data_IF_535752462980
#
_entry.id   IF_535752462980
#
_cell.length_a   1.000
_cell.length_b   1.000
_cell.length_c   1.000
_cell.angle_alpha   90.00
_cell.angle_beta   90.00
_cell.angle_gamma   90.00
#
_symmetry.space_group_name_H-M   'P 1'
#
loop_
_entity.id
_entity.type
_entity.pdbx_description
1 polymer ?
#
# COMPACT_ATOMS: atom_id res chain seq x y z
N UNK A 1 35.98 50.97 31.11
CA UNK A 1 36.60 49.93 31.48
C UNK A 1 35.39 49.45 33.07
N UNK A 2 35.27 48.10 32.90
CA UNK A 2 33.97 47.39 33.37
C UNK A 2 34.04 46.13 33.06
N UNK A 3 34.61 45.31 34.22
CA UNK A 3 34.52 43.86 33.91
C UNK A 3 33.88 43.30 34.02
N UNK A 4 33.56 41.68 33.36
CA UNK A 4 32.83 40.53 33.28
C UNK A 4 33.56 40.28 34.47
N UNK A 5 32.42 39.55 34.97
CA UNK A 5 32.48 38.17 35.76
C UNK A 5 32.49 37.15 35.13
N UNK A 6 33.55 36.16 35.48
CA UNK A 6 33.74 34.78 35.19
C UNK A 6 32.94 33.96 35.68
N UNK A 7 31.77 32.87 34.59
CA UNK A 7 30.73 32.29 35.30
C UNK A 7 31.65 30.65 34.42
N UNK A 8 32.67 30.36 34.86
CA UNK A 8 33.49 28.97 34.80
C UNK A 8 32.69 27.75 35.52
N UNK A 9 31.73 27.20 34.81
CA UNK A 9 31.19 26.04 35.79
C UNK A 9 29.79 25.57 34.85
N UNK A 10 29.42 24.30 34.38
CA UNK A 10 28.89 23.49 33.73
C UNK A 10 28.64 23.45 32.30
N UNK A 11 29.60 22.94 31.78
CA UNK A 11 29.42 21.85 30.27
C UNK A 11 30.37 20.83 30.88
N UNK A 12 29.28 19.90 31.29
CA UNK A 12 29.91 18.35 31.01
C UNK A 12 29.56 17.39 29.84
N UNK A 13 30.24 17.10 28.97
CA UNK A 13 29.99 16.42 28.15
C UNK A 13 29.05 15.18 28.13
N UNK A 14 28.12 15.09 28.12
CA UNK A 14 27.10 13.32 28.58
C UNK A 14 27.48 12.47 27.46
N UNK A 15 27.93 11.41 27.61
CA UNK A 15 28.15 10.86 26.60
C UNK A 15 27.20 10.11 26.00
N UNK A 16 26.97 10.08 24.88
CA UNK A 16 26.10 9.05 24.38
C UNK A 16 26.40 7.16 24.29
N UNK A 17 25.18 7.16 25.51
CA UNK A 17 25.32 5.56 25.99
C UNK A 17 24.09 5.07 25.47
N UNK A 18 24.28 4.07 24.67
CA UNK A 18 23.34 3.30 23.74
C UNK A 18 22.12 2.67 24.71
N UNK A 19 21.49 2.21 24.06
CA UNK A 19 20.24 1.45 24.55
C UNK A 19 19.08 1.73 25.05
N UNK A 20 18.11 2.34 23.89
CA UNK A 20 16.28 1.14 24.06
C UNK A 20 15.82 0.87 25.12
N UNK A 21 15.51 2.27 25.88
CA UNK A 21 14.34 1.69 26.98
C UNK A 21 13.45 2.85 27.10
N UNK A 22 11.94 2.28 27.17
CA UNK A 22 10.98 3.18 27.52
C UNK A 22 10.37 4.18 26.89
N UNK A 23 9.20 3.93 27.09
CA UNK A 23 8.44 4.76 25.75
C UNK A 23 7.41 5.74 27.14
N UNK A 24 8.21 6.20 28.07
CA UNK A 24 7.29 7.56 28.89
C UNK A 24 8.34 8.35 29.10
N UNK A 25 9.42 8.73 28.04
CA UNK A 25 9.64 10.06 28.41
C UNK A 25 9.48 11.06 27.56
N UNK A 26 8.12 10.89 26.21
CA UNK A 26 8.16 11.57 25.51
C UNK A 26 7.02 12.74 25.66
N UNK A 27 6.22 12.88 26.97
CA UNK A 27 5.04 13.50 27.05
C UNK A 27 5.80 14.97 28.06
N UNK A 28 7.35 14.64 28.92
CA UNK A 28 7.57 15.86 29.94
C UNK A 28 8.65 16.43 29.03
N UNK A 29 9.03 16.15 27.56
CA UNK A 29 9.45 16.90 27.25
C UNK A 29 9.15 18.10 26.41
N UNK A 30 7.70 18.50 26.14
CA UNK A 30 6.77 19.49 25.67
C UNK A 30 6.47 20.47 26.38
N UNK A 31 7.03 20.41 27.41
CA UNK A 31 6.44 21.48 28.13
C UNK A 31 7.68 22.81 28.27
N UNK A 32 9.18 22.41 28.18
CA UNK A 32 10.33 22.81 28.12
C UNK A 32 10.71 23.63 27.41
N UNK A 33 10.06 23.39 25.78
CA UNK A 33 10.19 24.05 24.42
C UNK A 33 9.34 25.38 24.83
N UNK A 34 8.44 25.76 25.34
CA UNK A 34 7.15 26.58 25.19
C UNK A 34 7.68 28.29 25.89
N UNK A 35 8.65 28.35 26.59
CA UNK A 35 9.30 29.05 27.29
C UNK A 35 10.34 29.72 26.82
N UNK A 36 10.75 29.71 25.65
CA UNK A 36 12.26 30.31 25.21
C UNK A 36 12.05 31.30 23.59
N UNK A 37 10.53 31.70 23.79
CA UNK A 37 10.47 32.34 22.54
C UNK A 37 9.99 33.66 22.52
N UNK A 38 10.66 34.28 23.19
CA UNK A 38 10.08 35.31 23.55
C UNK A 38 11.89 36.78 23.73
N UNK A 39 11.94 36.90 22.26
CA UNK A 39 13.44 37.34 21.99
C UNK A 39 13.05 38.69 20.35
N UNK A 40 12.17 38.91 19.70
CA UNK A 40 12.24 39.62 18.64
C UNK A 40 13.51 40.52 19.10
N UNK A 41 14.52 40.57 18.12
CA UNK A 41 15.46 41.56 17.34
C UNK A 41 14.94 42.16 15.80
N UNK A 42 15.18 43.42 15.82
CA UNK A 42 14.18 43.66 14.71
C UNK A 42 15.70 43.26 13.52
N UNK A 43 15.76 42.88 12.47
CA UNK A 43 16.29 42.38 11.35
C UNK A 43 15.61 41.52 11.02
N UNK A 44 14.45 42.27 9.61
CA UNK A 44 13.83 40.83 8.93
C UNK A 44 14.78 40.15 7.76
N UNK A 45 15.27 38.90 8.63
CA UNK A 45 15.42 38.11 7.37
C UNK A 45 14.49 36.87 7.89
N UNK A 46 13.11 37.00 6.93
CA UNK A 46 12.38 35.94 6.70
C UNK A 46 12.93 34.74 5.42
N UNK A 47 14.05 34.32 6.15
CA UNK A 47 14.75 32.89 5.90
C UNK A 47 13.20 31.78 5.71
N UNK A 48 12.68 32.15 4.97
CA UNK A 48 11.13 30.59 5.04
C UNK A 48 12.01 29.60 4.70
N UNK A 49 11.75 28.53 6.10
CA UNK A 49 12.32 27.10 5.56
C UNK A 49 12.00 26.96 4.77
N UNK A 50 13.28 26.50 3.68
CA UNK A 50 12.91 26.23 2.48
C UNK A 50 12.51 25.15 2.46
N UNK A 51 10.88 24.93 1.93
CA UNK A 51 10.68 23.46 1.78
C UNK A 51 11.02 22.63 0.92
N UNK A 52 12.03 21.89 1.08
CA UNK A 52 13.02 20.71 0.43
C UNK A 52 11.97 20.35 -0.39
N UNK A 53 11.40 20.90 -1.33
CA UNK A 53 10.61 19.48 -2.08
C UNK A 53 11.59 18.69 -2.66
N UNK A 54 11.81 17.43 -1.82
CA UNK A 54 12.49 16.99 -1.78
C UNK A 54 11.35 15.49 -3.02
N UNK A 55 10.64 15.86 -3.51
CA UNK A 55 9.25 15.71 -4.31
C UNK A 55 9.42 14.30 -4.96
N UNK A 56 11.01 14.26 -5.64
CA UNK A 56 10.86 12.76 -6.25
C UNK A 56 10.35 11.62 -6.06
N UNK A 57 11.09 11.18 -5.03
CA UNK A 57 10.42 10.00 -4.76
C UNK A 57 9.30 9.63 -4.27
N UNK A 58 9.01 10.45 -3.47
CA UNK A 58 7.41 10.76 -2.42
C UNK A 58 6.82 10.82 -3.69
N UNK A 59 6.13 11.85 -4.88
CA UNK A 59 4.95 11.82 -5.48
C UNK A 59 5.02 10.46 -6.39
N UNK A 60 5.73 10.18 -7.02
CA UNK A 60 6.22 9.05 -7.66
C UNK A 60 5.35 7.85 -6.75
N UNK A 61 5.54 7.36 -5.75
CA UNK A 61 4.93 5.94 -4.84
C UNK A 61 3.65 6.77 -4.31
N UNK A 62 3.41 7.88 -4.01
CA UNK A 62 2.01 8.39 -4.36
C UNK A 62 0.74 8.16 -5.77
N UNK A 63 1.87 8.39 -6.55
CA UNK A 63 1.02 7.86 -8.16
C UNK A 63 0.68 6.40 -8.04
N UNK A 64 2.09 5.57 -7.42
CA UNK A 64 1.67 4.51 -7.77
C UNK A 64 0.91 3.73 -6.91
N UNK A 65 0.61 4.22 -5.28
CA UNK A 65 -0.33 3.98 -4.14
C UNK A 65 -1.99 4.28 -5.43
N UNK A 66 -2.04 5.23 -5.60
CA UNK A 66 -3.41 5.42 -6.27
C UNK A 66 -3.34 4.86 -7.83
N UNK A 67 -2.68 4.42 -8.85
CA UNK A 67 -2.80 3.47 -9.44
C UNK A 67 -3.41 2.38 -9.01
N UNK A 68 -2.61 1.75 -8.27
CA UNK A 68 -2.55 0.03 -7.78
C UNK A 68 -4.72 0.09 -7.19
N UNK A 69 -4.65 1.22 -6.20
CA UNK A 69 -5.81 1.82 -6.05
C UNK A 69 -7.08 1.73 -6.88
N UNK A 70 -6.85 2.37 -7.90
CA UNK A 70 -7.68 2.21 -8.95
C UNK A 70 -8.03 1.24 -9.94
N UNK A 71 -6.93 0.45 -9.90
CA UNK A 71 -7.09 -0.99 -11.03
C UNK A 71 -8.09 -1.82 -9.91
N UNK A 72 -7.40 -2.21 -8.46
CA UNK A 72 -7.92 -2.75 -7.70
C UNK A 72 -9.21 -3.13 -7.55
N UNK A 73 -9.95 -1.29 -7.38
CA UNK A 73 -11.25 -0.97 -7.24
C UNK A 73 -11.78 -1.26 -8.87
N UNK A 74 -11.57 -0.99 -9.98
CA UNK A 74 -12.19 -1.64 -11.16
C UNK A 74 -12.40 -2.86 -11.02
N UNK A 75 -11.29 -3.99 -10.60
CA UNK A 75 -11.51 -5.50 -10.58
C UNK A 75 -12.47 -5.64 -9.46
N UNK A 76 -12.52 -4.94 -8.30
CA UNK A 76 -13.50 -5.48 -7.14
C UNK A 76 -15.32 -4.80 -7.85
N UNK A 77 -15.44 -3.39 -8.54
CA UNK A 77 -16.40 -3.48 -8.99
C UNK A 77 -16.87 -4.60 -9.90
N UNK A 78 -16.30 -4.92 -11.09
CA UNK A 78 -16.48 -6.10 -11.83
C UNK A 78 -16.89 -7.25 -10.84
N UNK A 79 -16.27 -7.67 -10.19
CA UNK A 79 -16.56 -9.14 -8.74
C UNK A 79 -17.93 -8.48 -8.79
N UNK A 80 -18.16 -7.19 -8.25
CA UNK A 80 -19.58 -7.53 -7.46
C UNK A 80 -20.46 -7.23 -8.61
N UNK A 81 -20.27 -6.67 -9.92
CA UNK A 81 -21.25 -6.64 -10.92
C UNK A 81 -21.48 -7.98 -11.43
N UNK A 82 -20.50 -9.39 -11.46
CA UNK A 82 -20.68 -10.70 -11.65
C UNK A 82 -21.71 -11.48 -10.65
N UNK A 83 -21.42 -10.66 -9.23
CA UNK A 83 -22.30 -11.31 -8.17
C UNK A 83 -23.79 -10.76 -8.38
N UNK A 84 -23.86 -9.71 -9.02
CA UNK A 84 -25.38 -9.19 -8.89
C UNK A 84 -25.92 -9.84 -10.23
N UNK A 85 -25.59 -10.51 -11.45
CA UNK A 85 -26.15 -11.39 -12.45
C UNK A 85 -25.28 -10.43 -14.04
N UNK A 86 -24.65 -9.30 -13.72
CA UNK A 86 -23.63 -9.16 -14.93
C UNK A 86 -22.92 -10.24 -16.00
N UNK A 87 -23.38 -9.85 -17.15
CA UNK A 87 -23.09 -11.15 -17.98
C UNK A 87 -21.61 -10.75 -18.93
N UNK A 88 -21.13 -9.53 -18.39
CA UNK A 88 -19.92 -8.83 -19.06
C UNK A 88 -18.70 -9.39 -19.03
N UNK A 89 -18.30 -10.06 -20.19
CA UNK A 89 -17.75 -9.95 -21.85
C UNK A 89 -18.29 -10.66 -22.52
N UNK A 90 -19.43 -11.51 -21.63
CA UNK A 90 -19.87 -12.54 -22.74
C UNK A 90 -21.53 -12.50 -22.29
N UNK A 91 -22.38 -12.97 -23.25
CA UNK A 91 -23.67 -13.25 -23.70
C UNK A 91 -24.54 -14.41 -22.96
N UNK A 92 -23.66 -14.94 -22.05
CA UNK A 92 -24.68 -16.46 -21.11
C UNK A 92 -23.68 -16.66 -20.25
N UNK A 93 -24.56 -16.99 -18.84
CA UNK A 93 -23.66 -17.48 -17.60
C UNK A 93 -22.93 -18.23 -17.64
N UNK A 94 -23.03 -19.01 -18.74
CA UNK A 94 -22.21 -20.62 -18.82
C UNK A 94 -21.01 -19.80 -19.81
N UNK A 95 -21.22 -19.58 -21.04
CA UNK A 95 -19.50 -18.40 -21.47
C UNK A 95 -18.92 -18.15 -20.87
N UNK A 96 -19.87 -16.84 -19.78
CA UNK A 96 -19.05 -16.79 -18.46
C UNK A 96 -18.62 -17.01 -17.42
N UNK A 97 -18.83 -17.91 -16.69
CA UNK A 97 -18.05 -19.08 -15.99
C UNK A 97 -17.12 -19.33 -16.74
N UNK A 98 -16.94 -20.51 -17.70
CA UNK A 98 -15.83 -20.71 -18.92
C UNK A 98 -14.59 -19.83 -19.00
N UNK A 99 -15.06 -18.40 -19.14
CA UNK A 99 -14.30 -17.78 -19.64
C UNK A 99 -13.46 -16.68 -18.52
N UNK A 100 -13.99 -16.80 -17.49
CA UNK A 100 -13.75 -15.88 -16.36
C UNK A 100 -13.31 -17.06 -14.92
N UNK A 101 -14.01 -18.50 -14.96
CA UNK A 101 -13.22 -19.43 -14.08
C UNK A 101 -12.62 -20.53 -14.10
N UNK A 102 -12.86 -20.85 -16.05
CA UNK A 102 -12.16 -21.76 -16.41
C UNK A 102 -12.24 -23.02 -15.67
N UNK A 103 -12.86 -23.43 -14.64
CA UNK A 103 -12.37 -24.91 -14.09
C UNK A 103 -13.30 -25.77 -14.98
N UNK A 104 -12.65 -27.21 -14.88
CA UNK A 104 -13.32 -27.91 -15.76
C UNK A 104 -14.64 -28.51 -15.19
N UNK A 105 -15.83 -28.66 -16.37
CA UNK A 105 -17.09 -29.03 -15.94
C UNK A 105 -17.80 -27.67 -15.29
N UNK A 106 -17.48 -26.92 -15.43
CA UNK A 106 -18.65 -25.47 -14.81
C UNK A 106 -19.74 -25.06 -15.60
N UNK A 107 -20.64 -25.61 -14.78
CA UNK A 107 -22.29 -25.50 -15.40
C UNK A 107 -22.79 -24.57 -14.66
N UNK A 108 -22.38 -23.42 -13.51
CA UNK A 108 -22.69 -22.73 -13.60
C UNK A 108 -21.65 -21.54 -12.42
N UNK A 109 -22.06 -20.00 -13.07
CA UNK A 109 -20.92 -18.89 -11.88
C UNK A 109 -20.97 -19.28 -10.21
N UNK A 110 -20.12 -18.99 -9.67
CA UNK A 110 -19.77 -19.10 -8.58
C UNK A 110 -21.02 -18.11 -7.25
N UNK A 111 -21.78 -18.52 -6.03
CA UNK A 111 -22.64 -18.23 -5.70
C UNK A 111 -22.01 -17.02 -5.10
N UNK A 112 -23.19 -15.89 -5.40
CA UNK A 112 -23.09 -13.97 -5.05
C UNK A 112 -22.50 -14.09 -3.75
N UNK A 113 -22.39 -14.82 -2.99
CA UNK A 113 -21.53 -14.18 -1.90
C UNK A 113 -20.66 -14.91 -1.76
N UNK A 114 -19.72 -15.69 -2.65
CA UNK A 114 -18.07 -15.95 -2.83
C UNK A 114 -18.01 -14.71 -3.48
N UNK A 115 -18.20 -14.00 -4.61
CA UNK A 115 -17.88 -13.38 -5.75
C UNK A 115 -18.28 -11.79 -4.80
N UNK A 116 -19.00 -11.71 -4.39
CA UNK A 116 -18.98 -10.24 -3.12
C UNK A 116 -18.30 -10.35 -1.91
N UNK A 117 -17.70 -11.46 -1.42
CA UNK A 117 -16.47 -11.65 -0.74
C UNK A 117 -14.79 -11.22 -1.29
N UNK A 118 -14.68 -11.73 -2.43
CA UNK A 118 -13.87 -11.58 -3.36
C UNK A 118 -13.46 -9.95 -4.01
N UNK A 119 -14.80 -9.52 -3.91
CA UNK A 119 -14.70 -7.76 -4.28
C UNK A 119 -14.54 -7.75 -3.55
N UNK A 120 -14.52 -7.87 -1.93
CA UNK A 120 -14.38 -6.89 -0.72
C UNK A 120 -13.01 -7.23 -0.46
N UNK A 121 -12.69 -7.82 -0.80
CA UNK A 121 -10.94 -8.47 -0.15
C UNK A 121 -10.15 -7.88 -1.00
N UNK A 122 -10.63 -7.61 -2.75
CA UNK A 122 -9.73 -7.21 -3.36
C UNK A 122 -9.49 -5.11 -3.44
N UNK A 123 -10.94 -4.56 -3.07
CA UNK A 123 -11.26 -3.63 -2.48
C UNK A 123 -9.99 -3.07 -1.24
N UNK A 124 -10.35 -3.76 -0.43
CA UNK A 124 -9.23 -4.00 1.14
C UNK A 124 -7.48 -3.73 0.81
N UNK A 125 -7.57 -4.74 -0.52
CA UNK A 125 -5.81 -5.05 -0.79
C UNK A 125 -5.70 -3.47 -1.26
N UNK A 126 -6.32 -2.99 -2.17
CA UNK A 126 -6.16 -1.51 -3.02
C UNK A 126 -6.11 -0.34 -1.46
N UNK A 127 -6.98 -0.53 -0.74
CA UNK A 127 -6.78 0.53 0.57
C UNK A 127 -5.81 0.21 1.25
N UNK A 128 -5.06 -0.64 1.38
CA UNK A 128 -4.03 -1.17 1.70
C UNK A 128 -2.86 -0.49 1.32
N UNK A 129 -2.96 -0.58 0.07
CA UNK A 129 -1.91 0.56 -0.64
C UNK A 129 -1.75 2.17 -0.25
N UNK A 130 -3.27 2.49 -0.21
CA UNK A 130 -3.25 4.02 0.42
C UNK A 130 -2.90 3.88 1.74
N UNK A 131 -3.21 3.20 2.54
CA UNK A 131 -2.53 3.48 4.13
C UNK A 131 -1.44 3.43 4.16
N UNK A 132 -0.62 2.81 3.08
CA UNK A 132 0.97 2.55 3.65
C UNK A 132 1.84 3.82 3.29
N UNK A 133 1.29 4.61 2.39
CA UNK A 133 1.30 6.09 1.91
C UNK A 133 0.71 6.96 2.89
N UNK A 134 0.30 7.10 3.62
CA UNK A 134 -0.44 8.13 4.70
C UNK A 134 -1.57 8.25 3.81
N UNK A 135 -2.08 8.49 2.47
CA UNK A 135 -2.66 8.62 1.76
C UNK A 135 -4.28 9.04 2.83
N UNK A 136 -5.04 7.84 3.66
CA UNK A 136 -5.90 7.64 4.38
C UNK A 136 -5.29 7.40 5.28
N UNK A 137 -6.27 7.45 6.78
CA UNK A 137 -6.03 7.36 7.93
C UNK A 137 -5.66 5.91 7.92
N UNK A 138 -4.53 4.92 9.02
CA UNK A 138 -4.16 3.76 8.83
C UNK A 138 -4.74 3.52 9.82
N UNK A 139 -5.52 2.34 9.52
CA UNK A 139 -6.68 1.54 11.07
C UNK A 139 -5.51 0.22 11.35
N UNK A 140 -4.56 0.05 10.98
CA UNK A 140 -3.53 -0.90 11.17
C UNK A 140 -2.46 -0.68 12.02
N UNK A 141 -2.08 -1.34 12.87
CA UNK A 141 -0.44 -0.86 13.07
C UNK A 141 0.83 -1.29 11.65
N UNK A 142 1.95 -0.14 11.64
CA UNK A 142 2.61 -0.54 10.70
C UNK A 142 3.17 -1.84 10.46
N UNK A 143 3.52 -2.25 11.52
CA UNK A 143 3.75 -3.90 11.38
C UNK A 143 3.31 -4.95 10.33
N UNK A 144 1.85 -4.87 11.10
CA UNK A 144 0.98 -5.66 10.18
C UNK A 144 0.52 -5.11 8.97
N UNK A 145 0.76 -3.45 8.82
CA UNK A 145 0.02 -3.29 7.48
C UNK A 145 1.37 -3.45 6.63
N UNK A 146 2.32 -3.35 6.94
CA UNK A 146 4.04 -4.00 6.15
C UNK A 146 3.66 -5.44 5.86
N UNK A 147 3.45 -6.15 6.60
CA UNK A 147 3.25 -7.95 6.43
C UNK A 147 1.90 -7.74 5.48
N UNK A 148 0.75 -7.60 5.44
CA UNK A 148 -0.46 -7.28 4.48
C UNK A 148 0.29 -6.49 2.68
N UNK A 149 0.94 -5.81 3.10
CA UNK A 149 1.50 -5.38 1.49
C UNK A 149 2.92 -6.67 1.66
N UNK A 150 3.21 -7.29 2.16
CA UNK A 150 4.53 -8.34 1.83
C UNK A 150 3.26 -9.88 1.19
N UNK A 151 2.31 -9.99 2.08
CA UNK A 151 1.64 -10.66 1.59
C UNK A 151 0.98 -10.79 0.49
N UNK A 152 0.35 -9.17 -0.09
CA UNK A 152 -0.35 -9.06 -0.93
C UNK A 152 0.77 -9.40 -2.45
N UNK A 153 2.00 -8.85 -2.16
CA UNK A 153 2.94 -9.16 -2.95
C UNK A 153 3.40 -10.38 -3.34
N UNK A 154 3.72 -11.15 -2.19
CA UNK A 154 3.68 -13.08 -2.64
C UNK A 154 2.63 -13.46 -3.32
N UNK A 155 1.42 -13.27 -3.39
CA UNK A 155 0.36 -13.64 -3.52
C UNK A 155 -0.12 -13.66 -5.29
N UNK A 156 0.04 -11.93 -5.52
CA UNK A 156 -0.30 -11.23 -6.95
C UNK A 156 0.94 -11.93 -7.91
N UNK A 157 2.17 -12.24 -7.26
CA UNK A 157 3.22 -12.52 -7.75
C UNK A 157 3.46 -14.10 -8.12
N UNK A 158 3.24 -14.76 -7.37
CA UNK A 158 2.86 -16.48 -7.62
C UNK A 158 1.96 -16.60 -8.15
N UNK A 159 0.66 -16.08 -8.13
CA UNK A 159 -0.61 -16.09 -9.19
C UNK A 159 -0.43 -15.60 -10.57
N UNK A 160 0.15 -14.62 -10.68
CA UNK A 160 0.73 -14.34 -11.88
C UNK A 160 1.85 -14.89 -12.51
N UNK A 161 2.95 -15.69 -11.95
CA UNK A 161 3.78 -16.48 -12.60
C UNK A 161 3.05 -17.84 -12.85
N UNK A 162 2.07 -18.02 -11.86
CA UNK A 162 1.32 -19.59 -12.12
C UNK A 162 0.54 -19.37 -13.40
N UNK A 163 0.39 -18.78 -13.92
CA UNK A 163 -0.14 -18.08 -15.33
C UNK A 163 0.66 -18.51 -16.35
N UNK A 164 2.37 -18.66 -16.27
CA UNK A 164 2.85 -19.14 -17.74
C UNK A 164 3.42 -20.69 -17.35
N UNK A 165 3.20 -21.15 -16.12
CA UNK A 165 3.58 -22.23 -15.96
C UNK A 165 2.72 -23.67 -16.27
N UNK A 166 3.59 -24.83 -16.60
CA UNK A 166 3.06 -25.90 -17.47
C UNK A 166 1.83 -26.26 -15.83
N UNK A 167 2.29 -26.41 -14.75
CA UNK A 167 1.21 -27.25 -14.04
C UNK A 167 0.19 -26.41 -14.21
N UNK A 168 -0.20 -25.13 -13.95
CA UNK A 168 -1.67 -24.47 -14.21
C UNK A 168 -2.37 -25.27 -15.61
N UNK A 169 -1.54 -25.24 -16.41
CA UNK A 169 -2.01 -25.15 -17.76
C UNK A 169 -3.12 -27.00 -17.96
N UNK A 170 -2.38 -27.57 -17.28
CA UNK A 170 -3.11 -28.95 -16.66
C UNK A 170 -4.30 -29.09 -15.70
N UNK A 171 -4.07 -28.19 -14.82
CA UNK A 171 -4.58 -28.19 -14.01
C UNK A 171 -6.39 -27.01 -14.67
N UNK A 172 -6.13 -26.35 -15.20
CA UNK A 172 -7.45 -25.31 -15.71
C UNK A 172 -7.61 -25.45 -16.95
N UNK A 173 -8.24 -26.79 -17.91
CA UNK A 173 -7.42 -26.86 -18.94
C UNK A 173 -8.78 -26.37 -19.70
N UNK A 174 -9.91 -25.68 -19.48
CA UNK A 174 -10.60 -25.01 -19.93
C UNK A 174 -10.85 -23.78 -20.67
N UNK A 175 -10.28 -23.78 -21.93
CA UNK A 175 -10.87 -22.82 -22.75
C UNK A 175 -12.01 -21.69 -23.00
N UNK A 176 -12.04 -20.46 -23.38
CA UNK A 176 -11.47 -19.97 -23.58
C UNK A 176 -10.04 -18.57 -22.03
N UNK A 177 -10.30 -19.19 -21.18
CA UNK A 177 -9.82 -18.98 -19.89
C UNK A 177 -8.51 -18.81 -20.00
N UNK A 178 -8.00 -20.25 -20.34
CA UNK A 178 -6.33 -20.09 -20.23
C UNK A 178 -5.52 -19.35 -20.67
N UNK A 179 -6.07 -18.68 -22.40
CA UNK A 179 -5.14 -17.81 -23.10
C UNK A 179 -5.70 -16.90 -23.01
N UNK A 180 -7.06 -15.82 -22.00
CA UNK A 180 -7.15 -14.90 -21.38
C UNK A 180 -5.96 -14.38 -20.22
N UNK A 181 -6.09 -15.58 -19.30
CA UNK A 181 -5.22 -15.87 -18.26
C UNK A 181 -3.82 -15.25 -18.54
N UNK A 182 -3.30 -15.76 -19.49
CA UNK A 182 -1.69 -15.72 -20.13
C UNK A 182 -1.23 -14.85 -20.52
N UNK A 183 -2.10 -13.74 -21.32
CA UNK A 183 -2.16 -12.88 -21.77
C UNK A 183 -2.92 -11.53 -21.35
N UNK A 184 -3.63 -11.53 -20.60
CA UNK A 184 -4.24 -10.33 -19.97
C UNK A 184 -4.07 -10.33 -17.86
N UNK A 185 -4.83 -11.68 -17.61
CA UNK A 185 -4.29 -11.28 -16.02
C UNK A 185 -3.12 -11.84 -15.36
N UNK A 186 -2.57 -12.94 -16.16
CA UNK A 186 -1.25 -12.73 -15.63
C UNK A 186 -0.55 -11.62 -15.56
N UNK A 187 -0.03 -10.91 -16.63
CA UNK A 187 0.52 -10.00 -16.64
C UNK A 187 0.24 -8.57 -15.50
N UNK A 188 -1.37 -8.26 -15.92
CA UNK A 188 -1.79 -7.50 -14.69
C UNK A 188 -1.70 -7.84 -13.61
N UNK A 189 -1.45 -9.40 -12.85
CA UNK A 189 -1.16 -9.51 -11.73
C UNK A 189 0.49 -9.98 -11.47
N UNK A 190 1.10 -9.53 -12.07
CA UNK A 190 2.73 -9.31 -11.98
C UNK A 190 3.00 -7.79 -11.76
N UNK A 191 2.13 -7.17 -12.55
CA UNK A 191 2.33 -5.00 -12.53
C UNK A 191 1.84 -4.88 -11.21
N UNK A 192 0.94 -5.91 -10.83
CA UNK A 192 0.15 -5.01 -9.79
C UNK A 192 1.25 -5.40 -8.69
N UNK A 193 1.42 -6.72 -8.59
CA UNK A 193 2.37 -7.47 -7.38
C UNK A 193 3.72 -6.48 -7.34
N UNK A 194 4.19 -6.22 -8.56
CA UNK A 194 5.89 -5.34 -8.33
C UNK A 194 5.46 -3.77 -8.08
N UNK A 195 4.32 -3.74 -8.18
CA UNK A 195 3.46 -2.43 -7.62
C UNK A 195 3.81 -2.29 -5.99
N UNK A 196 3.18 -3.07 -5.51
CA UNK A 196 3.28 -4.06 -4.09
C UNK A 196 4.53 -4.04 -3.49
N UNK A 197 5.47 -4.31 -4.49
CA UNK A 197 6.68 -4.73 -4.24
C UNK A 197 7.40 -2.90 -3.54
N UNK A 198 7.11 -2.44 -4.28
CA UNK A 198 7.85 -0.88 -4.74
C UNK A 198 7.12 -0.25 -3.42
N UNK A 199 5.89 -0.52 -3.21
CA UNK A 199 4.97 0.29 -1.99
C UNK A 199 5.81 -0.16 -0.87
N UNK A 200 6.30 -1.91 -0.56
CA UNK A 200 6.61 -2.25 0.54
C UNK A 200 7.80 -1.55 1.18
N UNK A 201 8.85 -1.67 -0.03
CA UNK A 201 10.71 -0.96 0.40
C UNK A 201 10.85 0.69 0.24
N UNK A 202 9.00 1.35 -0.13
CA UNK A 202 9.60 2.77 -0.31
C UNK A 202 9.00 3.54 1.44
#
# INVERSE_FOLDING_TARGET
>A
MGRCPSISGLCRPVRCLSARQSWNAVRHAAVACLHCDIGAGPHGNSRQPRRRMCGGPQIMTHVLAWLVFIVLTIVAALHLYWGFGGLWPARDPLSLARTVVGSKGIARMPSRGVTVVVAVLIFSAGALALMRMSIIPALLPTGLLRFGILVLTVIFLARGSLSFTAFFRNRQAEEPFLTLDRRYYGPLCLVIGAGFAVLLFA
#
